data_IF_500341621624
#
_entry.id   IF_500341621624
#
_cell.length_a   1.000
_cell.length_b   1.000
_cell.length_c   1.000
_cell.angle_alpha   90.00
_cell.angle_beta   90.00
_cell.angle_gamma   90.00
#
_symmetry.space_group_name_H-M   'P 1'
#
loop_
_entity.id
_entity.type
_entity.pdbx_description
1 polymer ?
#
# COMPACT_ATOMS: atom_id res chain seq x y z
N UNK A 1 19.09 9.24 -16.73
CA UNK A 1 19.97 8.10 -16.92
C UNK A 1 19.82 6.60 -17.66
N UNK A 2 19.99 6.55 -18.67
CA UNK A 2 19.86 5.32 -19.42
C UNK A 2 20.09 4.27 -18.73
N UNK A 3 19.29 3.20 -19.03
CA UNK A 3 19.46 1.92 -17.96
C UNK A 3 20.32 1.00 -18.97
N UNK A 4 20.69 1.65 -20.39
CA UNK A 4 21.64 0.65 -21.59
C UNK A 4 23.13 0.39 -21.12
N UNK A 5 23.43 1.54 -20.30
CA UNK A 5 24.79 1.30 -19.51
C UNK A 5 24.95 0.56 -18.51
N UNK A 6 24.33 0.57 -17.59
CA UNK A 6 24.83 -0.51 -16.10
C UNK A 6 24.99 -1.70 -16.06
N UNK A 7 25.94 -2.13 -15.29
CA UNK A 7 27.04 -3.59 -15.61
C UNK A 7 25.58 -4.83 -14.95
N UNK A 8 25.65 -5.66 -15.27
CA UNK A 8 24.73 -6.61 -14.86
C UNK A 8 24.31 -7.23 -13.31
N UNK A 9 25.66 -6.96 -12.73
CA UNK A 9 25.69 -7.11 -11.52
C UNK A 9 25.07 -6.13 -10.53
N UNK A 10 25.24 -4.66 -11.13
CA UNK A 10 24.30 -3.10 -10.58
C UNK A 10 22.62 -3.70 -11.05
N UNK A 11 22.34 -4.09 -11.98
CA UNK A 11 20.91 -4.90 -12.07
C UNK A 11 20.47 -6.02 -11.39
N UNK A 12 21.39 -6.83 -11.42
CA UNK A 12 20.52 -7.37 -9.90
C UNK A 12 20.55 -7.08 -8.67
N UNK A 13 22.01 -6.49 -8.37
CA UNK A 13 21.43 -5.56 -7.45
C UNK A 13 19.86 -4.73 -6.39
N UNK A 14 20.07 -4.01 -7.65
CA UNK A 14 18.69 -3.57 -7.90
C UNK A 14 17.43 -4.01 -7.90
N UNK A 15 17.45 -5.26 -8.61
CA UNK A 15 16.26 -5.97 -8.39
C UNK A 15 15.74 -6.46 -7.47
N UNK A 16 17.06 -6.85 -6.52
CA UNK A 16 17.19 -7.64 -5.12
C UNK A 16 16.60 -6.52 -4.25
N UNK A 17 17.05 -5.31 -4.20
CA UNK A 17 16.57 -3.97 -3.28
C UNK A 17 14.98 -4.14 -3.70
N UNK A 18 14.91 -3.46 -5.00
CA UNK A 18 12.74 -3.49 -5.53
C UNK A 18 12.40 -4.45 -4.79
N UNK A 19 12.75 -5.93 -5.23
CA UNK A 19 12.34 -6.66 -4.44
C UNK A 19 12.11 -6.99 -3.43
N UNK A 20 12.75 -6.35 -2.04
CA UNK A 20 12.46 -6.33 -0.92
C UNK A 20 11.50 -4.72 -0.94
N UNK A 21 11.51 -4.05 -0.99
CA UNK A 21 10.67 -2.94 -0.88
C UNK A 21 9.23 -3.76 -1.16
N UNK A 22 9.04 -4.21 -2.47
CA UNK A 22 7.77 -4.63 -2.90
C UNK A 22 7.22 -5.64 -1.99
N UNK A 23 8.21 -6.67 -1.53
CA UNK A 23 7.67 -7.49 -0.09
C UNK A 23 6.78 -6.53 0.93
N UNK A 24 8.15 -5.86 1.48
CA UNK A 24 7.72 -4.71 2.12
C UNK A 24 5.94 -3.96 2.06
N UNK A 25 6.10 -3.07 0.88
CA UNK A 25 5.03 -2.69 1.01
C UNK A 25 3.67 -3.84 0.79
N UNK A 26 4.06 -5.01 0.21
CA UNK A 26 3.05 -5.72 0.47
C UNK A 26 2.30 -6.24 1.43
N UNK A 27 3.23 -6.55 2.02
CA UNK A 27 2.62 -6.60 3.99
C UNK A 27 2.07 -5.17 4.74
N UNK A 28 2.48 -4.39 3.86
CA UNK A 28 1.98 -3.56 4.97
C UNK A 28 0.47 -3.16 4.59
N UNK A 29 0.26 -3.35 2.95
CA UNK A 29 -1.04 -3.32 2.18
C UNK A 29 -1.94 -4.38 3.02
N UNK A 30 -1.34 -5.42 3.42
CA UNK A 30 -2.66 -6.48 4.19
C UNK A 30 -2.74 -5.84 4.91
N UNK A 31 -1.82 -5.34 6.10
CA UNK A 31 -2.17 -4.88 7.33
C UNK A 31 -3.12 -3.83 7.54
N UNK A 32 -2.95 -3.07 6.50
CA UNK A 32 -3.76 -1.94 6.06
C UNK A 32 -5.23 -2.18 5.93
N UNK A 33 -5.12 -3.54 4.98
CA UNK A 33 -6.44 -3.69 4.46
C UNK A 33 -7.17 -4.15 5.78
N UNK A 34 -6.69 -5.23 6.48
CA UNK A 34 -7.33 -5.68 7.89
C UNK A 34 -7.69 -4.79 8.60
N UNK A 35 -7.19 -3.79 8.74
CA UNK A 35 -7.35 -2.34 9.69
C UNK A 35 -8.76 -1.97 9.44
N UNK A 36 -8.73 -1.79 8.20
CA UNK A 36 -9.76 -1.10 7.37
C UNK A 36 -11.01 -1.96 7.16
N UNK A 37 -11.39 -3.46 7.14
CA UNK A 37 -12.52 -4.34 7.38
C UNK A 37 -12.35 -4.18 9.10
N UNK A 38 -11.05 -4.19 9.91
CA UNK A 38 -12.00 -4.14 11.49
C UNK A 38 -12.60 -2.71 11.50
N UNK A 39 -12.14 -1.38 10.89
CA UNK A 39 -12.48 -0.10 11.42
C UNK A 39 -14.54 -0.20 10.60
N UNK A 40 -14.40 -0.67 9.86
CA UNK A 40 -15.74 -0.85 8.32
C UNK A 40 -16.75 -1.35 9.76
N UNK A 41 -16.56 -3.08 10.25
CA UNK A 41 -17.65 -3.00 11.33
C UNK A 41 -17.63 -2.52 12.67
N UNK A 42 -16.44 -1.74 13.01
CA UNK A 42 -16.85 -1.02 14.20
C UNK A 42 -18.00 0.56 14.17
N UNK A 43 -17.91 0.63 12.96
CA UNK A 43 -18.31 2.11 12.60
C UNK A 43 -19.91 1.40 12.28
N UNK A 44 -20.45 0.17 12.09
CA UNK A 44 -21.78 -0.28 11.58
C UNK A 44 -22.08 -0.47 13.52
N UNK A 45 -21.65 -1.04 14.10
CA UNK A 45 -21.99 -1.14 15.86
C UNK A 45 -21.78 0.54 16.25
N UNK A 46 -21.18 1.34 16.29
CA UNK A 46 -21.19 2.40 16.97
C UNK A 46 -22.28 3.33 16.49
N UNK A 47 -22.72 3.31 14.99
CA UNK A 47 -24.01 3.83 14.59
C UNK A 47 -25.01 3.41 14.82
N UNK A 48 -25.21 1.98 15.27
CA UNK A 48 -26.50 1.24 16.08
C UNK A 48 -26.88 1.98 17.65
N UNK A 49 -25.38 2.06 18.05
CA UNK A 49 -25.46 2.66 19.09
C UNK A 49 -25.35 4.04 19.40
N UNK A 50 -25.16 4.94 18.88
CA UNK A 50 -25.88 6.30 18.18
C UNK A 50 -27.45 6.43 18.00
N UNK A 51 -27.91 5.86 17.33
CA UNK A 51 -29.22 5.44 17.02
C UNK A 51 -30.31 5.45 18.48
N UNK A 52 -29.58 4.76 18.96
CA UNK A 52 -30.30 4.26 20.60
C UNK A 52 -29.88 5.35 21.50
N UNK A 53 -29.02 6.26 21.46
CA UNK A 53 -28.66 7.66 22.95
C UNK A 53 -28.36 8.75 22.43
N UNK A 54 -28.71 9.00 20.88
CA UNK A 54 -29.37 10.42 20.73
C UNK A 54 -28.00 11.37 21.46
N UNK A 55 -26.84 10.93 21.93
CA UNK A 55 -26.07 12.45 22.54
C UNK A 55 -25.01 13.20 21.91
N UNK A 56 -24.08 14.19 22.55
CA UNK A 56 -23.76 14.99 21.32
C UNK A 56 -22.17 14.56 21.56
N UNK A 57 -21.72 13.56 22.68
CA UNK A 57 -20.55 12.87 22.37
C UNK A 57 -20.62 11.79 21.19
N UNK A 58 -21.67 11.15 20.99
CA UNK A 58 -21.64 10.35 19.99
C UNK A 58 -20.97 10.81 18.23
N UNK A 59 -21.52 11.48 17.98
CA UNK A 59 -21.53 12.77 16.80
C UNK A 59 -20.15 13.09 16.56
N UNK A 60 -19.19 13.07 18.18
CA UNK A 60 -17.88 13.54 18.13
C UNK A 60 -16.96 12.50 17.76
N UNK A 61 -17.28 11.27 18.42
CA UNK A 61 -16.53 10.39 17.82
C UNK A 61 -16.69 10.25 16.33
N UNK A 62 -17.62 9.67 16.35
CA UNK A 62 -18.11 9.69 14.83
C UNK A 62 -17.73 9.94 13.52
N UNK A 63 -17.13 11.86 14.09
CA UNK A 63 -16.09 12.76 12.94
C UNK A 63 -14.74 12.05 13.35
N UNK A 64 -14.29 11.67 14.15
CA UNK A 64 -12.84 11.23 14.36
C UNK A 64 -12.76 9.77 13.63
N UNK A 65 -13.45 9.17 13.78
CA UNK A 65 -12.97 7.62 13.18
C UNK A 65 -13.34 7.84 11.70
N UNK A 66 -14.24 8.75 11.59
CA UNK A 66 -14.91 9.31 9.82
C UNK A 66 -13.14 9.68 9.27
N UNK A 67 -12.52 10.43 9.95
CA UNK A 67 -11.21 11.27 9.53
C UNK A 67 -10.11 9.95 9.53
N UNK A 68 -10.14 9.34 10.73
CA UNK A 68 -8.94 8.00 10.57
C UNK A 68 -9.49 6.80 9.60
N UNK A 69 -10.29 6.49 8.69
CA UNK A 69 -11.07 5.41 8.01
C UNK A 69 -10.28 6.36 6.83
N UNK A 70 -10.85 7.47 6.27
CA UNK A 70 -10.15 8.29 5.27
C UNK A 70 -8.69 8.31 5.40
N UNK A 71 -8.06 8.81 6.46
CA UNK A 71 -6.67 8.71 6.53
C UNK A 71 -5.80 7.52 6.42
N UNK A 72 -6.51 6.25 6.62
CA UNK A 72 -5.88 4.67 6.29
C UNK A 72 -6.47 4.55 4.92
N UNK A 73 -7.43 5.07 4.50
CA UNK A 73 -7.84 4.58 2.83
C UNK A 73 -6.95 4.82 1.84
N UNK A 74 -6.57 6.23 1.98
CA UNK A 74 -5.46 7.11 1.59
C UNK A 74 -4.16 6.85 2.11
N UNK A 75 -3.59 5.36 3.07
CA UNK A 75 -2.34 5.08 3.04
C UNK A 75 -2.92 3.71 1.99
N UNK A 76 -3.30 2.90 2.43
CA UNK A 76 -4.04 2.27 1.54
C UNK A 76 -3.80 1.96 -0.56
N UNK A 77 -4.44 3.14 -0.62
CA UNK A 77 -4.01 3.72 -2.02
C UNK A 77 -2.19 4.10 -2.42
N UNK A 78 -2.18 4.86 -1.58
CA UNK A 78 -0.44 5.33 -1.83
C UNK A 78 0.17 3.26 -1.71
N UNK A 79 0.12 2.97 -1.04
CA UNK A 79 0.79 1.85 -1.34
C UNK A 79 0.60 1.15 -2.20
N UNK A 80 -1.05 0.37 -2.71
CA UNK A 80 -1.21 0.55 -4.03
C UNK A 80 -0.66 1.05 -5.57
N UNK A 81 -0.48 2.10 -5.20
CA UNK A 81 0.38 2.99 -6.39
C UNK A 81 2.09 2.39 -6.26
N UNK A 82 2.60 2.61 -5.30
CA UNK A 82 4.33 2.31 -4.90
C UNK A 82 4.05 0.63 -5.23
N UNK A 83 3.04 0.36 -4.94
CA UNK A 83 3.11 -1.33 -5.63
C UNK A 83 4.02 -1.69 -7.34
N UNK A 84 2.53 -1.17 -7.58
CA UNK A 84 2.69 -0.84 -9.00
C UNK A 84 3.67 -0.45 -9.70
N UNK A 85 4.51 0.65 -9.32
CA UNK A 85 5.66 1.49 -9.15
C UNK A 85 6.93 0.56 -9.45
N UNK A 86 6.32 -0.07 -8.07
CA UNK A 86 8.03 -1.40 -7.99
C UNK A 86 7.54 -2.43 -9.02
N UNK A 87 6.85 -3.32 -9.35
CA UNK A 87 6.75 -3.92 -10.23
C UNK A 87 7.13 -3.28 -11.50
N UNK A 88 6.34 -2.52 -12.49
CA UNK A 88 6.78 -1.75 -13.32
C UNK A 88 8.30 -1.76 -13.58
N UNK A 89 8.93 -0.93 -12.37
CA UNK A 89 10.41 -1.11 -11.95
C UNK A 89 11.43 -2.23 -12.54
N UNK A 90 10.62 -3.39 -11.32
CA UNK A 90 11.39 -4.54 -11.60
C UNK A 90 11.36 -5.16 -12.78
N UNK A 91 10.03 -5.63 -13.30
CA UNK A 91 9.84 -5.73 -15.04
C UNK A 91 10.78 -5.07 -16.04
N UNK A 92 11.27 -3.61 -15.94
CA UNK A 92 12.11 -2.98 -16.61
C UNK A 92 13.52 -3.59 -16.82
N UNK A 93 13.95 -3.74 -15.46
CA UNK A 93 15.34 -4.43 -15.07
C UNK A 93 15.51 -5.75 -15.41
N UNK A 94 14.47 -6.80 -15.15
CA UNK A 94 14.54 -8.28 -15.87
C UNK A 94 14.47 -8.37 -17.49
N UNK A 95 13.92 -7.47 -18.22
CA UNK A 95 13.81 -6.98 -19.35
C UNK A 95 15.10 -6.69 -19.44
N UNK A 96 15.86 -5.85 -19.25
CA UNK A 96 17.13 -5.51 -19.79
C UNK A 96 18.46 -6.51 -19.12
N UNK A 97 17.54 -7.11 -18.09
CA UNK A 97 19.11 -8.39 -18.03
C UNK A 97 18.86 -9.45 -19.02
N UNK A 98 17.50 -10.02 -19.49
CA UNK A 98 17.26 -11.24 -20.37
C UNK A 98 17.91 -10.44 -21.64
N UNK A 99 17.59 -9.06 -22.24
CA UNK A 99 17.84 -8.70 -23.43
C UNK A 99 19.10 -8.57 -23.15
N UNK A 100 20.86 -9.12 -22.37
CA UNK A 100 21.86 -8.76 -22.06
C UNK A 100 22.28 -10.33 -21.98
N UNK A 101 21.33 -11.10 -21.94
CA UNK A 101 22.01 -12.94 -21.67
C UNK A 101 21.64 -13.09 -23.04
N UNK A 102 20.75 -12.94 -24.13
CA UNK A 102 20.50 -13.10 -26.05
C UNK A 102 20.70 -11.98 -26.35
N UNK A 103 21.93 -11.93 -26.82
CA UNK A 103 22.86 -10.82 -27.69
C UNK A 103 22.23 -11.30 -29.36
#
# INVERSE_FOLDING_TARGET
MSLAVLPGVVIRRRITEVSRRLARCRQELQVAEEQLVHFSDSEADAHLRSLVSETPVADRELRTAARHAAAMTGHRDRLQAEISQLEERLDELLDHLSSRRNP
#
